data_IF_584448142671
#
_entry.id   IF_584448142671
#
_cell.length_a   1.000
_cell.length_b   1.000
_cell.length_c   1.000
_cell.angle_alpha   90.00
_cell.angle_beta   90.00
_cell.angle_gamma   90.00
#
_symmetry.space_group_name_H-M   'P 1'
#
loop_
_entity.id
_entity.type
_entity.pdbx_description
1 polymer ?
#
# COMPACT_ATOMS: atom_id res chain seq x y z
N UNK A 1 -3.13 -2.70 -4.83
CA UNK A 1 -1.81 -3.47 -3.99
C UNK A 1 -0.81 -3.49 -5.51
N UNK A 2 0.77 -3.52 -5.37
CA UNK A 2 1.54 -3.54 -6.39
C UNK A 2 2.64 -4.34 -5.69
N UNK A 3 3.68 -5.13 -5.91
CA UNK A 3 5.08 -5.99 -6.33
C UNK A 3 4.58 -7.00 -5.99
N UNK A 4 6.04 -7.23 -5.47
CA UNK A 4 6.41 -8.74 -5.08
C UNK A 4 5.38 -9.28 -4.21
N UNK A 5 4.87 -8.76 -2.95
CA UNK A 5 3.94 -8.56 -1.39
C UNK A 5 2.61 -8.90 -2.75
N UNK A 6 2.38 -8.99 -3.24
CA UNK A 6 0.83 -9.06 -4.45
C UNK A 6 0.69 -10.83 -4.58
N UNK A 7 2.14 -11.61 -4.98
CA UNK A 7 1.98 -12.82 -4.88
C UNK A 7 1.95 -13.69 -3.45
N UNK A 8 1.91 -13.18 -2.57
CA UNK A 8 1.40 -14.07 -1.42
C UNK A 8 -0.02 -13.81 -1.05
N UNK A 9 -1.05 -14.53 -1.25
CA UNK A 9 -2.37 -14.78 -0.90
C UNK A 9 -2.81 -14.18 0.76
N UNK A 10 -2.17 -14.66 1.44
CA UNK A 10 -2.22 -15.02 2.66
C UNK A 10 -2.03 -13.28 3.49
N UNK A 11 -0.70 -12.84 3.00
CA UNK A 11 -0.55 -10.98 2.95
C UNK A 11 -1.54 -10.67 2.39
N UNK A 12 -1.89 -10.52 1.60
CA UNK A 12 -3.08 -9.58 0.81
C UNK A 12 -4.24 -10.04 1.92
N UNK A 13 -4.75 -10.69 2.05
CA UNK A 13 -5.91 -11.55 2.79
C UNK A 13 -5.38 -10.34 4.31
N UNK A 14 -4.79 -10.98 5.31
CA UNK A 14 -4.33 -10.02 6.04
C UNK A 14 -4.31 -8.69 5.82
N UNK A 15 -3.67 -8.16 5.14
CA UNK A 15 -3.56 -6.22 5.25
C UNK A 15 -4.98 -5.78 4.56
N UNK A 16 -6.22 -6.43 3.79
CA UNK A 16 -7.67 -6.15 3.72
C UNK A 16 -7.90 -6.40 5.14
N UNK A 17 -7.92 -7.35 6.25
CA UNK A 17 -8.33 -8.03 7.56
C UNK A 17 -7.59 -7.07 8.74
N UNK A 18 -6.45 -6.38 8.27
CA UNK A 18 -5.99 -5.63 9.49
C UNK A 18 -6.57 -4.05 9.16
N UNK A 19 -6.26 -3.33 8.26
CA UNK A 19 -7.09 -2.30 7.77
C UNK A 19 -8.37 -2.38 7.84
N UNK A 20 -9.02 -3.04 7.32
CA UNK A 20 -10.70 -3.39 7.21
C UNK A 20 -10.91 -2.68 5.92
N UNK A 21 -9.85 -2.54 4.52
CA UNK A 21 -10.16 -2.19 3.34
C UNK A 21 -10.05 -3.14 2.77
N UNK A 22 -10.85 -3.15 1.24
CA UNK A 22 -10.95 -4.31 0.71
C UNK A 22 -9.07 -4.16 0.20
N UNK A 23 -8.79 -4.73 -0.70
CA UNK A 23 -7.22 -5.03 -0.88
C UNK A 23 -7.13 -5.02 -2.84
N UNK A 24 -6.97 -4.59 -3.73
CA UNK A 24 -7.31 -5.05 -4.82
C UNK A 24 -5.54 -5.19 -5.62
N UNK A 25 -5.46 -6.53 -6.32
CA UNK A 25 -4.01 -6.48 -6.79
C UNK A 25 -4.60 -6.69 -8.63
N UNK A 26 -3.72 -5.87 -9.24
CA UNK A 26 -3.56 -5.86 -10.51
C UNK A 26 -3.72 -7.25 -11.38
N UNK A 27 -3.67 -7.29 -12.52
CA UNK A 27 -2.69 -8.48 -13.36
C UNK A 27 -1.54 -8.28 -13.69
N UNK A 28 -1.34 -6.43 -14.09
CA UNK A 28 0.18 -6.24 -14.04
C UNK A 28 0.76 -5.79 -12.15
N UNK A 29 2.14 -6.42 -11.95
CA UNK A 29 2.38 -6.31 -10.65
C UNK A 29 3.84 -5.98 -10.54
N UNK A 30 4.11 -5.33 -11.66
CA UNK A 30 5.72 -5.03 -11.93
C UNK A 30 5.57 -3.68 -10.86
N UNK A 31 4.41 -2.92 -10.17
CA UNK A 31 5.03 -2.28 -9.48
C UNK A 31 5.11 -0.69 -10.02
N UNK A 32 6.00 0.43 -9.14
CA UNK A 32 5.97 1.25 -9.88
C UNK A 32 6.56 1.60 -11.30
N UNK A 33 7.52 0.51 -11.81
CA UNK A 33 7.93 0.79 -13.24
C UNK A 33 6.47 1.07 -14.18
N UNK A 34 5.72 -0.01 -14.42
CA UNK A 34 4.15 0.16 -15.04
C UNK A 34 3.44 1.63 -14.33
N UNK A 35 3.61 1.95 -13.43
CA UNK A 35 2.95 3.66 -12.41
C UNK A 35 4.08 4.49 -13.69
N UNK A 36 5.11 4.24 -13.79
CA UNK A 36 5.96 5.86 -14.26
C UNK A 36 5.61 5.57 -15.95
N UNK A 37 5.36 3.99 -16.35
CA UNK A 37 5.47 3.82 -17.91
C UNK A 37 4.11 4.68 -18.35
N UNK A 38 2.72 4.30 -17.54
CA UNK A 38 1.67 4.90 -17.71
C UNK A 38 1.64 6.53 -17.46
N UNK A 39 2.38 6.90 -16.32
CA UNK A 39 2.45 8.51 -16.18
C UNK A 39 3.42 9.39 -17.28
N UNK A 40 4.25 8.54 -17.56
CA UNK A 40 4.92 9.16 -19.26
C UNK A 40 3.93 9.13 -20.52
N UNK A 41 3.45 8.16 -20.57
CA UNK A 41 2.32 7.98 -21.43
C UNK A 41 1.13 9.68 -21.89
N UNK A 42 0.82 9.83 -20.16
CA UNK A 42 0.16 10.83 -20.36
C UNK A 42 0.61 12.44 -20.51
N UNK A 43 2.28 11.80 -19.94
CA UNK A 43 3.05 13.26 -20.45
C UNK A 43 3.44 13.73 -21.71
N UNK A 44 3.32 12.59 -22.78
CA UNK A 44 3.87 12.89 -24.00
C UNK A 44 2.32 12.75 -24.79
N UNK A 45 1.07 13.22 -24.20
CA UNK A 45 -0.03 12.88 -24.94
C UNK A 45 -0.63 11.49 -25.55
N UNK A 46 -0.21 10.90 -25.15
CA UNK A 46 -0.69 9.01 -25.67
C UNK A 46 -2.18 8.90 -24.63
N UNK A 47 -2.12 9.39 -23.57
CA UNK A 47 -3.39 9.48 -22.78
C UNK A 47 -3.32 10.91 -22.24
N UNK A 48 -5.34 10.97 -22.30
CA UNK A 48 -5.79 12.63 -21.86
C UNK A 48 -5.58 12.25 -20.50
N UNK A 49 -5.44 11.94 -19.56
CA UNK A 49 -5.40 11.55 -18.44
C UNK A 49 -5.53 10.61 -17.48
N UNK A 50 -5.34 10.47 -16.20
CA UNK A 50 -5.85 9.57 -15.52
C UNK A 50 -6.81 8.70 -15.10
N UNK A 51 -8.33 9.26 -16.14
CA UNK A 51 -9.61 8.48 -16.77
C UNK A 51 -9.07 7.30 -17.41
N UNK A 52 -8.21 8.00 -18.43
CA UNK A 52 -8.28 6.86 -19.39
C UNK A 52 -7.56 5.10 -19.23
N UNK A 53 -6.94 5.32 -17.61
CA UNK A 53 -6.34 4.50 -17.28
C UNK A 53 -6.55 3.17 -16.62
N UNK A 54 -8.30 4.08 -16.24
CA UNK A 54 -9.23 2.98 -15.84
C UNK A 54 -9.39 1.81 -16.78
N UNK A 55 -9.75 1.60 -17.68
CA UNK A 55 -9.99 0.82 -18.61
C UNK A 55 -8.64 0.52 -19.32
N UNK A 56 -7.56 0.14 -18.65
CA UNK A 56 -6.16 -0.50 -18.64
C UNK A 56 -5.80 -1.21 -17.61
N UNK A 57 -6.20 -0.93 -16.80
CA UNK A 57 -5.86 -1.43 -15.25
C UNK A 57 -6.61 -2.26 -15.16
N UNK A 58 -6.58 -3.40 -15.48
CA UNK A 58 -7.24 -4.68 -14.88
C UNK A 58 -7.31 -5.15 -13.78
N UNK A 59 -8.37 -5.46 -13.13
CA UNK A 59 -8.01 -5.90 -11.17
C UNK A 59 -8.32 -7.40 -11.51
N UNK A 60 -7.29 -8.20 -10.82
CA UNK A 60 -7.14 -9.49 -10.97
C UNK A 60 -8.18 -10.71 -9.90
N UNK A 61 -7.60 -9.83 -8.83
CA UNK A 61 -8.65 -10.30 -7.57
C UNK A 61 -8.75 -9.24 -6.44
N UNK A 62 -9.75 -9.24 -6.02
CA UNK A 62 -10.01 -8.62 -4.76
C UNK A 62 -9.92 -9.40 -3.50
N UNK A 63 -9.39 -8.68 -2.51
CA UNK A 63 -9.19 -9.66 -1.25
C UNK A 63 -10.06 -8.96 -0.46
N UNK A 64 -11.58 -9.10 0.26
CA UNK A 64 -12.40 -8.70 0.90
C UNK A 64 -11.93 -8.90 2.45
N UNK A 65 -11.82 -7.80 3.45
CA UNK A 65 -11.77 -7.86 4.97
C UNK A 65 -12.59 -8.71 5.49
N UNK A 66 -12.53 -10.26 6.57
CA UNK A 66 -13.25 -10.56 7.36
C UNK A 66 -13.67 -9.85 8.41
N UNK A 67 -14.71 -9.34 9.08
CA UNK A 67 -15.55 -8.77 10.12
C UNK A 67 -14.83 -9.42 11.26
N UNK A 68 -14.65 -10.38 11.53
CA UNK A 68 -14.52 -10.86 12.40
C UNK A 68 -13.27 -10.68 13.08
N UNK A 69 -12.18 -11.21 11.77
CA UNK A 69 -11.04 -10.92 11.95
C UNK A 69 -10.39 -9.34 11.71
N UNK A 70 -10.93 -8.16 11.28
CA UNK A 70 -11.12 -7.05 11.19
C UNK A 70 -10.98 -6.34 13.00
N UNK A 71 -12.12 -7.18 13.47
CA UNK A 71 -11.92 -6.55 14.93
C UNK A 71 -11.26 -7.53 15.91
N UNK A 72 -10.35 -8.77 15.50
CA UNK A 72 -9.82 -9.38 15.94
C UNK A 72 -7.87 -8.24 16.23
N UNK A 73 -7.69 -7.84 14.87
CA UNK A 73 -6.55 -6.86 14.56
C UNK A 73 -7.29 -5.62 15.17
N UNK A 74 -7.89 -4.86 15.37
CA UNK A 74 -8.25 -3.46 15.63
C UNK A 74 -7.05 -3.32 16.85
N UNK A 75 -6.98 -3.64 17.98
CA UNK A 75 -6.58 -3.74 19.39
C UNK A 75 -4.72 -3.27 18.77
N UNK A 76 -4.36 -4.37 17.58
CA UNK A 76 -2.99 -4.48 17.45
C UNK A 76 -2.39 -3.18 16.50
N UNK A 77 -3.52 -2.88 15.51
CA UNK A 77 -3.66 -2.03 14.75
C UNK A 77 -3.84 -0.14 15.52
N UNK A 78 -4.54 -0.28 16.67
CA UNK A 78 -4.45 1.11 17.34
C UNK A 78 -3.18 1.15 18.18
N UNK A 79 -2.51 -0.24 17.84
CA UNK A 79 -1.27 -0.18 19.04
C UNK A 79 0.12 0.54 18.01
N UNK A 80 -0.24 -0.78 16.82
CA UNK A 80 1.42 -0.36 15.77
C UNK A 80 0.60 1.39 15.44
N UNK A 81 -0.37 2.20 15.05
CA UNK A 81 -0.58 3.68 15.02
C UNK A 81 -0.02 4.61 15.89
N UNK A 82 -0.19 4.39 17.46
CA UNK A 82 0.80 4.60 18.37
C UNK A 82 2.13 4.69 18.54
N UNK A 83 2.60 3.39 18.02
CA UNK A 83 4.25 3.47 18.19
C UNK A 83 5.14 4.31 17.66
N UNK A 84 4.60 5.30 16.76
CA UNK A 84 5.14 6.00 16.12
C UNK A 84 5.39 7.58 16.89
N UNK A 85 4.15 7.93 17.22
CA UNK A 85 4.13 8.52 18.38
C UNK A 85 4.52 8.58 19.94
N UNK A 86 4.66 7.64 20.59
CA UNK A 86 5.43 7.69 21.67
C UNK A 86 6.89 7.32 21.37
N UNK A 87 7.40 7.01 20.28
CA UNK A 87 8.68 6.61 19.81
C UNK A 87 9.50 8.16 19.65
N UNK A 88 8.52 8.68 18.74
CA UNK A 88 9.11 9.78 17.32
C UNK A 88 10.01 11.09 17.79
N UNK A 89 10.12 11.27 19.62
CA UNK A 89 11.29 12.04 19.52
C UNK A 89 12.23 11.40 20.09
N UNK A 90 12.57 10.23 20.85
CA UNK A 90 13.45 9.04 20.57
C UNK A 90 14.27 9.34 19.49
N UNK A 91 13.67 9.02 18.52
CA UNK A 91 13.87 8.44 16.84
C UNK A 91 14.61 9.84 16.48
N UNK A 92 14.29 10.89 16.53
CA UNK A 92 14.52 12.30 15.93
C UNK A 92 15.49 12.20 17.03
N UNK A 93 15.61 12.23 17.91
CA UNK A 93 17.28 12.72 19.00
C UNK A 93 18.39 11.65 18.62
N UNK A 94 18.13 10.18 17.93
CA UNK A 94 18.86 9.49 17.57
C UNK A 94 19.12 10.06 16.25
N UNK A 95 18.40 10.16 15.40
CA UNK A 95 18.77 10.99 13.81
C UNK A 95 19.97 12.10 14.32
N UNK A 96 19.56 13.19 15.19
CA UNK A 96 20.72 14.20 15.71
C UNK A 96 21.79 13.97 15.98
N UNK A 97 22.06 12.96 16.97
CA UNK A 97 23.29 12.31 17.49
C UNK A 97 24.17 11.86 16.62
N UNK A 98 23.33 11.73 15.40
CA UNK A 98 24.32 10.45 14.49
C UNK A 98 24.70 11.56 13.26
N UNK A 99 23.41 12.96 13.17
CA UNK A 99 24.26 13.76 12.05
C UNK A 99 25.33 14.73 12.42
N UNK A 100 25.65 14.97 14.04
CA UNK A 100 27.00 15.72 14.42
C UNK A 100 28.47 14.72 14.76
N UNK A 101 28.16 13.54 13.65
CA UNK A 101 29.49 12.82 13.68
C UNK A 101 30.14 13.18 11.66
#
# INVERSE_FOLDING_TARGET
AAGGGTKNPVWMQMTADITGIPVAVGEETIGACYGDALMAAIGVGHFKGFEELRDIINIKKIYTPDEKRTKLYRPYYEMFCRLYEDNKDSLHRLSDLNSGV
#
